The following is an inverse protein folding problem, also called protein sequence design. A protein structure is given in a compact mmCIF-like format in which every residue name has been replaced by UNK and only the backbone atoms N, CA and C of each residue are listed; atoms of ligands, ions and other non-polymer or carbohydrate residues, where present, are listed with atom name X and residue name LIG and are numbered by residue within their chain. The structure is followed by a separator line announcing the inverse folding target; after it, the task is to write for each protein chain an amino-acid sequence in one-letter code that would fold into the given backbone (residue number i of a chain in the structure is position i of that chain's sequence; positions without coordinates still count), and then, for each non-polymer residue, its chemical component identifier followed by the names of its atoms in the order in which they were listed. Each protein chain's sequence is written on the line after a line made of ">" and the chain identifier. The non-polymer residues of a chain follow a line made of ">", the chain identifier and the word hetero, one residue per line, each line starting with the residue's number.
data_IF_336682346155
#
_entry.id   IF_336682346155
#
_cell.length_a   1.000
_cell.length_b   1.000
_cell.length_c   1.000
_cell.angle_alpha   90.00
_cell.angle_beta   90.00
_cell.angle_gamma   90.00
#
_symmetry.space_group_name_H-M   'P 1'
#
loop_
_entity.id
_entity.type
_entity.pdbx_description
1 polymer ?
#
# COMPACT_ATOMS: atom_id res chain seq x y z
N UNK A 1 6.08 -25.87 10.56
CA UNK A 1 5.05 -24.43 10.29
C UNK A 1 3.88 -25.03 10.16
N UNK A 2 3.37 -26.26 9.96
CA UNK A 2 1.77 -26.25 9.30
C UNK A 2 0.84 -26.27 10.58
N UNK A 3 1.51 -26.40 12.09
CA UNK A 3 0.65 -26.65 13.01
C UNK A 3 0.70 -25.35 14.12
N UNK A 4 1.32 -24.27 13.27
CA UNK A 4 1.46 -23.43 14.35
C UNK A 4 0.30 -22.44 14.36
N UNK A 5 -0.03 -22.34 16.07
CA UNK A 5 -1.24 -20.95 16.23
C UNK A 5 -1.36 -19.45 14.96
N UNK A 6 -2.66 -19.52 14.31
CA UNK A 6 -2.32 -18.70 13.50
C UNK A 6 -3.75 -18.09 13.02
N UNK A 7 -4.26 -16.82 12.71
CA UNK A 7 -5.06 -16.45 12.24
C UNK A 7 -4.89 -15.30 11.44
N UNK A 8 -6.51 -15.17 10.52
CA UNK A 8 -6.21 -13.84 9.46
C UNK A 8 -7.13 -12.97 10.36
N UNK A 9 -6.01 -11.59 10.62
CA UNK A 9 -7.18 -10.73 11.22
C UNK A 9 -7.49 -9.77 10.21
N UNK A 10 -8.69 -8.48 10.25
CA UNK A 10 -8.63 -7.72 9.46
C UNK A 10 -9.39 -6.71 10.67
N UNK A 11 -8.10 -5.81 10.22
CA UNK A 11 -7.94 -4.17 11.55
C UNK A 11 -8.91 -3.02 10.50
N UNK A 12 -10.42 -2.60 10.82
CA UNK A 12 -10.92 -1.76 9.86
C UNK A 12 -10.32 0.07 10.81
N UNK A 13 -10.81 0.57 9.49
CA UNK A 13 -11.11 2.19 10.26
C UNK A 13 -12.49 2.44 10.62
N UNK A 14 -12.20 2.95 11.89
CA UNK A 14 -13.56 3.68 12.51
C UNK A 14 -14.73 4.31 11.05
N UNK A 15 -16.00 4.72 11.10
CA UNK A 15 -16.80 5.50 10.56
C UNK A 15 -16.05 6.52 10.41
N UNK A 16 -16.70 7.59 9.53
CA UNK A 16 -16.38 9.34 9.46
C UNK A 16 -17.57 9.98 9.24
N UNK A 17 -18.74 9.02 9.10
CA UNK A 17 -19.64 9.45 8.42
C UNK A 17 -20.18 8.25 7.87
N UNK A 18 -21.97 8.07 8.34
CA UNK A 18 -22.73 7.35 6.89
C UNK A 18 -22.55 7.31 5.67
N UNK A 19 -22.30 5.79 5.46
CA UNK A 19 -22.23 6.09 3.39
C UNK A 19 -22.80 5.11 2.91
N UNK A 20 -22.83 5.07 1.72
CA UNK A 20 -23.98 3.86 0.93
C UNK A 20 -22.97 2.63 1.34
N UNK A 21 -24.07 1.55 1.18
CA UNK A 21 -23.67 0.39 1.59
C UNK A 21 -24.45 -0.76 1.58
N UNK A 22 -24.43 -1.93 1.40
CA UNK A 22 -25.12 -3.25 1.07
C UNK A 22 -25.44 -4.10 2.66
N UNK A 23 -25.88 -3.07 3.72
CA UNK A 23 -26.37 -3.91 4.60
C UNK A 23 -27.39 -5.50 4.37
N UNK A 24 -27.48 -6.49 4.99
CA UNK A 24 -27.83 -7.96 5.21
C UNK A 24 -29.29 -7.75 4.95
N UNK A 25 -29.81 -6.19 5.14
CA UNK A 25 -31.29 -6.78 5.22
C UNK A 25 -31.33 -6.56 3.63
N UNK A 26 -30.84 -5.51 3.00
CA UNK A 26 -30.62 -5.56 1.36
C UNK A 26 -31.26 -3.95 1.09
N UNK A 27 -31.51 -3.36 1.82
CA UNK A 27 -31.35 -1.84 1.36
C UNK A 27 -30.61 -1.21 2.48
N UNK A 28 -30.08 0.04 1.68
CA UNK A 28 -29.25 1.06 2.08
C UNK A 28 -29.99 1.82 2.95
N UNK A 29 -29.16 2.87 4.15
CA UNK A 29 -30.16 3.86 4.64
C UNK A 29 -30.36 4.86 3.49
N UNK A 30 -30.51 4.97 2.66
CA UNK A 30 -31.02 6.42 1.30
C UNK A 30 -32.03 5.69 0.78
N UNK A 31 -31.99 4.18 0.92
CA UNK A 31 -33.88 3.46 0.44
C UNK A 31 -33.62 2.68 -0.31
N UNK A 32 -32.34 2.98 -1.02
CA UNK A 32 -32.07 1.65 -2.25
C UNK A 32 -31.62 0.84 -2.19
N UNK A 33 -31.79 0.04 -3.06
CA UNK A 33 -30.81 -1.85 -3.12
C UNK A 33 -29.46 -1.42 -4.06
N UNK A 34 -28.63 -0.99 -3.64
CA UNK A 34 -27.14 -0.82 -4.77
C UNK A 34 -27.28 -2.40 -4.92
N UNK A 35 -26.70 -2.54 -6.68
CA UNK A 35 -26.11 -3.36 -6.89
C UNK A 35 -24.26 -3.56 -6.51
N UNK A 36 -23.82 -4.93 -6.67
CA UNK A 36 -22.25 -4.78 -6.21
C UNK A 36 -21.46 -3.58 -7.08
N UNK A 37 -21.37 -3.40 -8.46
CA UNK A 37 -20.96 -2.12 -9.16
C UNK A 37 -21.28 -0.79 -9.01
N UNK A 38 -22.31 -0.62 -8.04
CA UNK A 38 -23.31 0.51 -7.77
C UNK A 38 -21.86 1.92 -7.28
N UNK A 39 -21.92 2.37 -7.85
CA UNK A 39 -20.88 3.53 -8.06
C UNK A 39 -21.30 4.43 -6.61
N UNK A 40 -22.45 4.65 -5.93
CA UNK A 40 -22.64 5.04 -4.91
C UNK A 40 -21.77 4.36 -4.19
N UNK A 41 -21.30 3.44 -3.45
CA UNK A 41 -20.83 2.09 -3.26
C UNK A 41 -19.76 2.84 -2.12
N UNK A 42 -19.63 3.57 -0.70
CA UNK A 42 -18.63 3.54 -0.65
C UNK A 42 -18.72 5.68 -0.19
N UNK A 43 -19.49 5.71 -1.09
CA UNK A 43 -19.58 7.34 -0.89
C UNK A 43 -20.51 8.01 0.47
N UNK A 44 -20.35 8.91 0.75
CA UNK A 44 -21.22 9.63 1.84
C UNK A 44 -22.60 9.94 1.65
N UNK A 45 -23.35 9.60 2.33
CA UNK A 45 -25.21 9.79 1.98
C UNK A 45 -25.13 11.38 2.29
N UNK A 46 -24.89 12.02 3.03
CA UNK A 46 -24.41 13.60 2.99
C UNK A 46 -23.34 13.75 3.00
N UNK A 47 -22.23 14.16 1.45
CA UNK A 47 -21.05 14.92 1.56
C UNK A 47 -20.59 15.83 1.98
N UNK A 48 -21.54 16.67 2.77
CA UNK A 48 -21.37 17.73 3.31
C UNK A 48 -20.88 17.97 4.59
N UNK A 49 -21.14 16.46 5.74
CA UNK A 49 -21.13 16.17 6.87
C UNK A 49 -20.34 15.09 7.37
N UNK A 50 -19.57 14.73 5.94
CA UNK A 50 -18.91 13.45 6.35
C UNK A 50 -17.13 14.07 6.44
N UNK A 51 -16.49 13.71 7.90
CA UNK A 51 -15.44 13.87 8.03
C UNK A 51 -14.12 13.64 7.22
N UNK A 52 -13.93 14.41 6.06
CA UNK A 52 -13.22 13.87 5.11
C UNK A 52 -11.41 14.41 6.00
N UNK A 53 -11.32 15.23 6.90
CA UNK A 53 -10.01 15.11 7.65
C UNK A 53 -9.64 14.18 8.24
N UNK A 54 -10.48 13.64 9.04
CA UNK A 54 -10.67 12.60 10.29
C UNK A 54 -10.31 10.87 9.55
N UNK A 55 -10.87 11.16 7.92
CA UNK A 55 -10.78 10.00 7.00
C UNK A 55 -9.31 9.88 6.76
N UNK A 56 -8.88 11.25 6.30
CA UNK A 56 -7.12 11.19 5.77
C UNK A 56 -5.94 11.52 6.90
N UNK A 57 -6.21 11.76 8.35
CA UNK A 57 -5.33 12.06 8.89
C UNK A 57 -5.59 10.55 9.48
N UNK A 58 -6.70 9.80 9.52
CA UNK A 58 -6.48 8.44 10.01
C UNK A 58 -5.44 7.42 8.81
N UNK A 59 -6.20 7.59 7.92
CA UNK A 59 -4.99 6.91 6.78
C UNK A 59 -3.85 7.06 6.75
N UNK A 60 -3.17 8.23 6.86
CA UNK A 60 -2.11 8.97 7.21
C UNK A 60 -1.15 8.04 8.25
N UNK A 61 -2.15 8.33 9.52
CA UNK A 61 -1.78 7.25 10.78
C UNK A 61 -1.87 6.30 10.71
N UNK A 62 -2.05 5.74 10.02
CA UNK A 62 -2.57 3.83 10.03
C UNK A 62 -1.42 2.92 10.02
N UNK A 63 -0.10 3.47 9.54
CA UNK A 63 1.06 2.76 10.16
C UNK A 63 1.73 3.03 11.69
N UNK A 64 1.53 4.29 12.22
CA UNK A 64 1.57 4.34 13.53
C UNK A 64 0.49 3.45 14.35
N UNK A 65 -0.36 3.36 13.94
CA UNK A 65 -1.58 2.83 14.65
C UNK A 65 -1.16 1.14 14.56
N UNK A 66 -0.45 0.48 13.79
CA UNK A 66 -0.52 -0.27 13.43
C UNK A 66 0.88 -1.15 14.32
N UNK A 67 2.01 -0.02 14.10
CA UNK A 67 3.24 -0.10 15.30
C UNK A 67 2.61 -0.34 16.57
N UNK A 68 1.65 0.74 17.07
CA UNK A 68 1.23 0.59 18.68
C UNK A 68 0.51 -0.71 18.62
N UNK A 69 -0.34 -0.79 17.73
CA UNK A 69 -1.18 -2.42 18.13
C UNK A 69 0.21 -3.58 17.89
N UNK A 70 1.01 -3.71 17.19
CA UNK A 70 2.29 -5.01 17.68
C UNK A 70 2.96 -4.76 18.20
N UNK A 71 3.21 -3.51 19.43
CA UNK A 71 3.57 -3.85 20.23
C UNK A 71 2.92 -3.70 21.39
N UNK A 72 1.30 -3.69 21.19
CA UNK A 72 0.14 -3.84 22.44
C UNK A 72 0.02 -5.33 22.31
N UNK A 73 -0.04 -6.29 21.07
CA UNK A 73 -0.27 -7.12 20.67
C UNK A 73 0.79 -8.33 21.32
N UNK A 74 2.08 -7.93 21.74
CA UNK A 74 3.09 -8.68 22.23
C UNK A 74 2.96 -8.84 23.92
N UNK A 75 2.67 -7.76 24.46
CA UNK A 75 2.05 -7.61 25.88
C UNK A 75 0.85 -8.11 26.18
N UNK A 76 -0.05 -8.04 25.38
CA UNK A 76 -1.29 -8.87 25.44
C UNK A 76 -0.86 -10.21 25.67
N UNK A 77 -0.15 -11.16 24.81
CA UNK A 77 0.37 -12.69 24.42
C UNK A 77 1.15 -12.55 25.81
N UNK A 78 2.30 -12.09 26.13
CA UNK A 78 2.76 -12.47 27.26
C UNK A 78 2.25 -12.26 28.93
N UNK A 79 1.48 -11.52 29.02
CA UNK A 79 0.64 -11.72 30.01
C UNK A 79 -0.56 -12.77 30.30
N UNK A 80 -1.07 -12.95 28.73
CA UNK A 80 -1.85 -14.09 29.32
C UNK A 80 -1.21 -15.60 29.34
N UNK A 81 0.10 -15.46 28.54
CA UNK A 81 1.30 -16.56 28.96
C UNK A 81 1.85 -16.87 30.53
N UNK A 82 1.50 -15.64 31.24
CA UNK A 82 2.00 -15.49 32.70
C UNK A 82 3.39 -14.97 32.55
N UNK A 83 3.85 -14.67 31.45
CA UNK A 83 5.62 -14.37 30.85
C UNK A 83 5.07 -12.41 30.82
N UNK A 84 7.03 -12.05 31.27
CA UNK A 84 6.78 -10.93 30.61
C UNK A 84 7.44 -10.88 29.21
N UNK A 85 8.23 -9.88 28.99
CA UNK A 85 7.92 -9.31 27.29
C UNK A 85 9.52 -9.88 27.13
N UNK A 86 10.18 -9.94 28.25
CA UNK A 86 11.80 -10.37 27.75
C UNK A 86 11.56 -12.19 27.85
N UNK A 87 11.07 -12.54 28.94
CA UNK A 87 10.94 -14.11 28.87
C UNK A 87 10.05 -14.46 27.46
N UNK A 88 8.98 -13.87 27.05
CA UNK A 88 8.34 -14.07 25.64
C UNK A 88 9.25 -14.18 24.82
N UNK A 89 9.89 -13.24 23.89
CA UNK A 89 10.99 -12.89 23.18
C UNK A 89 12.03 -14.61 23.34
N UNK A 90 12.04 -15.03 24.22
CA UNK A 90 13.38 -16.24 24.61
C UNK A 90 12.56 -17.57 24.66
N UNK A 91 10.93 -17.66 24.43
CA UNK A 91 10.61 -19.07 24.10
C UNK A 91 9.31 -18.82 22.56
N UNK A 92 8.76 -17.30 22.66
CA UNK A 92 7.98 -17.72 21.57
C UNK A 92 8.06 -16.07 20.38
N UNK A 93 8.30 -16.27 19.40
CA UNK A 93 8.38 -15.26 17.97
C UNK A 93 6.55 -14.91 17.59
N UNK A 94 6.47 -13.76 17.84
CA UNK A 94 5.40 -13.39 16.53
C UNK A 94 5.56 -12.85 15.88
N UNK A 95 5.10 -13.78 14.70
CA UNK A 95 5.32 -13.51 13.06
C UNK A 95 4.12 -12.57 12.40
N UNK A 96 4.01 -12.15 11.22
CA UNK A 96 2.92 -11.60 10.81
C UNK A 96 3.50 -11.39 9.39
N UNK A 97 2.58 -11.33 8.46
CA UNK A 97 2.56 -10.76 6.86
C UNK A 97 1.21 -9.89 6.86
N UNK A 98 1.43 -8.45 6.64
CA UNK A 98 0.23 -7.55 6.61
C UNK A 98 -0.09 -6.62 5.00
N UNK A 99 -1.06 -6.84 4.74
CA UNK A 99 -1.25 -5.89 3.47
C UNK A 99 -2.37 -5.15 3.87
N UNK A 100 -2.43 -3.47 3.52
CA UNK A 100 -2.80 -2.56 3.90
C UNK A 100 -4.32 -3.10 2.33
N UNK A 101 -5.45 -2.08 2.43
CA UNK A 101 -6.35 -2.10 1.78
C UNK A 101 -7.37 -0.75 1.54
N UNK A 102 -7.30 -0.47 0.51
CA UNK A 102 -8.39 0.82 1.02
C UNK A 102 -10.17 0.27 0.49
N UNK A 103 -11.01 0.16 1.24
CA UNK A 103 -11.77 0.40 1.19
C UNK A 103 -12.98 1.39 0.36
N UNK A 104 -13.83 0.96 -0.85
CA UNK A 104 -14.68 1.86 -1.31
C UNK A 104 -14.85 3.56 -0.70
N UNK A 105 -14.84 3.31 0.27
CA UNK A 105 -14.90 4.47 0.82
C UNK A 105 -13.62 5.20 1.24
N UNK A 106 -13.11 5.01 0.71
CA UNK A 106 -10.99 5.74 1.00
C UNK A 106 -10.42 5.69 2.41
N UNK A 107 -11.17 4.64 2.83
CA UNK A 107 -10.20 4.62 4.23
C UNK A 107 -9.36 2.82 4.21
N UNK A 108 -8.51 3.09 4.75
CA UNK A 108 -7.41 1.71 4.80
C UNK A 108 -7.81 1.42 5.93
N UNK A 109 -7.93 -0.51 5.27
CA UNK A 109 -7.67 -1.49 6.29
C UNK A 109 -6.99 -2.19 6.30
N UNK A 110 -6.03 -3.43 7.07
CA UNK A 110 -5.20 -4.09 7.14
C UNK A 110 -5.71 -5.40 7.83
N UNK A 111 -5.49 -6.47 6.12
CA UNK A 111 -5.31 -7.72 6.48
C UNK A 111 -4.11 -8.48 6.91
N UNK A 112 -4.28 -9.27 7.78
CA UNK A 112 -2.83 -9.45 8.83
C UNK A 112 -3.27 -11.22 8.88
N UNK A 113 -2.05 -11.66 8.62
CA UNK A 113 -1.39 -13.36 8.56
C UNK A 113 -0.84 -13.11 9.87
N UNK A 114 -1.79 -13.38 11.26
CA UNK A 114 -0.62 -13.18 12.72
C UNK A 114 -0.20 -15.11 13.32
N UNK A 115 0.94 -14.92 13.64
CA UNK A 115 1.13 -16.52 13.70
C UNK A 115 1.99 -16.72 15.26
N UNK A 116 2.21 -17.49 15.51
CA UNK A 116 3.12 -17.55 16.89
C UNK A 116 3.81 -18.73 16.31
N UNK A 117 5.23 -18.79 16.51
CA UNK A 117 6.10 -19.39 16.32
C UNK A 117 7.44 -19.91 17.59
N UNK A 118 7.83 -20.89 17.68
CA UNK A 118 8.95 -20.80 18.26
C UNK A 118 9.78 -19.62 18.46
N UNK A 119 11.07 -19.33 19.25
CA UNK A 119 11.82 -18.58 19.65
C UNK A 119 12.72 -18.49 18.23
N UNK A 120 13.35 -19.18 17.57
CA UNK A 120 14.09 -19.23 16.42
C UNK A 120 13.58 -18.88 15.20
N UNK A 121 11.61 -18.89 15.21
CA UNK A 121 10.86 -18.77 14.02
C UNK A 121 9.98 -20.16 13.66
N UNK A 122 10.00 -20.02 12.32
CA UNK A 122 8.65 -20.83 11.70
C UNK A 122 9.03 -22.80 11.71
N UNK A 123 10.51 -22.72 11.74
CA UNK A 123 10.75 -24.32 11.89
C UNK A 123 10.43 -24.73 13.58
N UNK A 124 10.76 -23.94 14.50
CA UNK A 124 10.66 -24.32 15.88
C UNK A 124 9.19 -24.20 16.51
N UNK A 125 8.87 -25.65 16.94
CA UNK A 125 8.22 -25.70 17.23
C UNK A 125 7.39 -24.43 18.61
N UNK A 126 6.08 -24.12 18.41
CA UNK A 126 5.34 -23.12 19.55
C UNK A 126 4.97 -23.65 20.87
N UNK A 127 5.09 -22.77 21.62
CA UNK A 127 4.93 -23.06 23.34
C UNK A 127 3.79 -23.79 23.17
N UNK A 128 3.55 -24.28 24.07
CA UNK A 128 2.15 -25.62 24.55
C UNK A 128 1.33 -24.73 24.69
N UNK A 129 1.64 -23.61 25.66
CA UNK A 129 0.25 -22.24 25.70
C UNK A 129 -0.42 -21.60 24.61
N UNK A 130 0.31 -21.67 23.55
CA UNK A 130 0.26 -20.63 22.36
C UNK A 130 -0.87 -21.61 21.45
N UNK A 131 -2.03 -21.20 21.30
CA UNK A 131 -3.37 -21.51 20.81
C UNK A 131 -4.03 -20.09 20.32
N UNK A 132 -4.87 -20.79 19.05
CA UNK A 132 -5.33 -19.68 18.00
C UNK A 132 -6.26 -19.07 18.96
N UNK A 133 -7.26 -19.38 20.25
CA UNK A 133 -7.97 -18.74 21.07
C UNK A 133 -7.29 -17.74 21.65
N UNK A 134 -5.55 -18.04 22.26
CA UNK A 134 -5.01 -16.63 22.82
C UNK A 134 -5.20 -16.00 21.93
N UNK A 135 -4.65 -16.23 21.05
CA UNK A 135 -4.23 -14.92 19.90
C UNK A 135 -5.30 -13.99 19.40
N UNK A 136 -6.39 -14.33 19.36
CA UNK A 136 -7.85 -13.90 18.76
C UNK A 136 -7.89 -12.99 20.02
N UNK A 137 -7.99 -13.62 21.26
CA UNK A 137 -8.26 -12.47 22.54
C UNK A 137 -7.31 -11.57 22.80
N UNK A 138 -5.86 -11.86 22.59
CA UNK A 138 -5.06 -11.15 22.39
C UNK A 138 -5.26 -9.54 21.47
N UNK A 139 -5.64 -10.13 20.30
CA UNK A 139 -5.63 -8.92 18.98
C UNK A 139 -6.55 -8.31 19.32
N UNK A 140 -7.89 -9.00 19.68
CA UNK A 140 -9.05 -8.01 20.03
C UNK A 140 -8.48 -7.07 21.25
N UNK A 141 -7.87 -7.33 22.55
CA UNK A 141 -7.48 -6.98 23.62
C UNK A 141 -6.38 -5.18 22.94
N UNK A 142 -5.58 -5.93 21.96
CA UNK A 142 -4.97 -5.11 21.75
C UNK A 142 -5.46 -3.94 20.63
N UNK A 143 -6.48 -4.15 19.53
CA UNK A 143 -6.78 -3.17 18.98
C UNK A 143 -7.66 -2.44 19.73
N UNK A 144 -8.75 -3.06 21.15
CA UNK A 144 -9.44 -1.87 21.69
C UNK A 144 -8.65 -1.64 23.05
N UNK A 145 -7.01 -1.53 23.09
CA UNK A 145 -6.34 -0.70 24.21
C UNK A 145 -5.75 0.48 24.12
N UNK A 146 -6.41 1.72 24.97
CA UNK A 146 -6.15 3.02 24.83
C UNK A 146 -4.55 3.27 24.05
N UNK A 147 -3.44 2.61 24.65
CA UNK A 147 -2.42 2.72 24.16
C UNK A 147 -2.19 2.65 22.42
N UNK A 148 -2.98 1.79 21.95
CA UNK A 148 -3.23 1.73 20.40
C UNK A 148 -3.69 3.04 19.94
N UNK A 149 -4.31 3.92 20.48
CA UNK A 149 -4.92 5.41 20.09
C UNK A 149 -3.86 6.33 20.07
N UNK A 150 -4.01 6.93 18.28
CA UNK A 150 -3.06 8.29 18.18
C UNK A 150 -3.35 9.46 18.34
N UNK A 151 -3.23 10.48 19.07
CA UNK A 151 -3.55 11.64 19.68
C UNK A 151 -3.14 12.43 18.48
N UNK A 152 -3.80 13.32 17.39
CA UNK A 152 -3.31 14.52 16.50
C UNK A 152 -3.96 15.63 17.17
N UNK A 153 -2.47 16.23 17.37
CA UNK A 153 -3.21 17.92 18.10
C UNK A 153 -4.11 18.69 17.78
N UNK A 154 -4.87 19.94 17.57
CA UNK A 154 -5.84 20.80 17.11
C UNK A 154 -4.18 21.71 16.37
N UNK A 155 -5.13 21.91 15.02
CA UNK A 155 -4.44 22.85 14.53
C UNK A 155 -4.94 23.70 13.44
N UNK A 156 -5.02 25.03 13.47
CA UNK A 156 -6.42 26.08 13.22
C UNK A 156 -7.65 25.59 12.95
N UNK A 157 -8.19 25.58 12.25
CA UNK A 157 -9.85 24.94 12.32
C UNK A 157 -10.10 23.35 12.48
N UNK A 158 -8.85 22.60 12.78
CA UNK A 158 -9.22 21.37 12.53
C UNK A 158 -8.80 21.14 14.71
N UNK A 159 -9.84 20.47 15.05
CA UNK A 159 -9.92 19.69 16.42
C UNK A 159 -8.78 18.77 16.38
N UNK A 160 -8.36 18.82 18.04
CA UNK A 160 -7.79 17.35 18.09
C UNK A 160 -8.66 16.28 17.97
N UNK A 161 -8.29 15.24 17.64
CA UNK A 161 -8.58 13.94 17.26
C UNK A 161 -7.78 12.79 17.95
N UNK A 162 -8.35 12.01 18.15
CA UNK A 162 -8.35 10.33 18.93
C UNK A 162 -8.18 9.01 18.26
N UNK A 163 -7.45 9.05 17.00
CA UNK A 163 -7.52 7.87 15.92
C UNK A 163 -7.00 6.28 16.53
N UNK A 164 -8.18 5.59 16.11
CA UNK A 164 -8.20 4.48 16.62
C UNK A 164 -8.83 3.37 15.60
N UNK A 165 -8.28 2.11 15.93
CA UNK A 165 -8.96 1.07 15.05
C UNK A 165 -10.96 1.27 15.22
N UNK A 166 -11.21 1.02 14.30
CA UNK A 166 -12.79 0.67 14.46
C UNK A 166 -13.20 -0.62 15.41
N UNK A 167 -14.56 -0.81 15.95
CA UNK A 167 -14.80 -1.71 16.53
C UNK A 167 -14.95 -3.19 15.82
N UNK A 168 -14.94 -3.15 14.25
CA UNK A 168 -15.78 -4.36 13.67
C UNK A 168 -13.96 -4.67 13.19
N UNK A 169 -13.89 -6.29 14.01
CA UNK A 169 -12.15 -6.79 14.01
C UNK A 169 -13.14 -8.45 13.15
N UNK A 170 -12.56 -8.66 12.19
CA UNK A 170 -12.96 -10.29 11.54
C UNK A 170 -11.60 -11.18 12.05
N UNK A 171 -11.68 -11.68 12.59
CA UNK A 171 -10.60 -12.62 13.10
C UNK A 171 -11.25 -14.18 12.95
N UNK A 172 -10.54 -14.69 12.35
CA UNK A 172 -10.56 -16.28 11.59
C UNK A 172 -9.10 -16.94 12.24
N UNK A 173 -9.41 -18.12 12.89
CA UNK A 173 -8.39 -19.41 12.73
C UNK A 173 -8.34 -19.43 11.14
N UNK A 174 -6.61 -19.76 10.91
CA UNK A 174 -5.99 -20.46 9.45
C UNK A 174 -5.63 -22.13 10.24
N UNK A 175 -6.62 -22.68 9.47
CA UNK A 175 -6.20 -24.37 9.64
C UNK A 175 -5.27 -24.90 8.65
N UNK A 176 -4.30 -25.97 8.91
CA UNK A 176 -3.26 -26.59 8.29
C UNK A 176 -4.45 -27.86 7.92
N UNK A 177 -4.63 -27.95 6.56
CA UNK A 177 -5.57 -28.72 5.96
C UNK A 177 -6.09 -29.92 6.98
N UNK A 178 -7.15 -29.87 7.36
CA UNK A 178 -7.82 -31.59 7.72
C UNK A 178 -9.36 -31.45 6.84
N UNK A 179 -9.95 -30.35 6.91
CA UNK A 179 -11.74 -30.73 7.21
C UNK A 179 -11.92 -29.56 5.41
N UNK A 180 -11.51 -29.76 4.62
CA UNK A 180 -12.21 -28.89 3.52
C UNK A 180 -12.71 -27.71 3.81
N UNK A 181 -12.17 -26.71 4.58
CA UNK A 181 -12.40 -25.81 4.91
C UNK A 181 -11.60 -24.35 3.90
N UNK A 182 -12.37 -23.62 3.40
CA UNK A 182 -11.89 -22.58 2.37
C UNK A 182 -10.55 -21.71 2.82
N UNK A 183 -10.20 -21.81 4.20
CA UNK A 183 -8.89 -20.53 4.53
C UNK A 183 -7.68 -21.43 4.96
N UNK A 184 -7.08 -22.18 3.98
CA UNK A 184 -5.93 -23.17 3.75
C UNK A 184 -4.36 -21.88 3.73
N UNK A 185 -3.24 -22.22 3.81
CA UNK A 185 -2.57 -21.85 3.86
C UNK A 185 -1.63 -21.19 2.87
N UNK A 186 -1.93 -21.79 1.48
CA UNK A 186 -1.84 -21.62 0.20
C UNK A 186 -3.12 -20.79 0.01
N UNK A 187 -4.21 -20.51 0.47
CA UNK A 187 -5.58 -19.85 0.16
C UNK A 187 -5.42 -18.65 1.00
N UNK A 188 -4.84 -18.32 1.86
CA UNK A 188 -4.11 -17.41 2.55
C UNK A 188 -2.73 -16.57 1.91
N UNK A 189 -1.95 -17.42 1.41
CA UNK A 189 -0.88 -16.58 0.62
C UNK A 189 -1.42 -15.98 -0.77
N UNK A 190 -2.68 -16.77 -1.29
CA UNK A 190 -3.15 -16.25 -2.36
C UNK A 190 -4.18 -15.00 -1.82
N UNK A 191 -4.61 -15.10 -0.94
CA UNK A 191 -5.53 -14.01 -0.11
C UNK A 191 -4.73 -12.65 -0.24
N UNK A 192 -3.85 -12.87 0.52
CA UNK A 192 -2.62 -11.80 0.50
C UNK A 192 -2.42 -11.44 -0.58
N UNK A 193 -1.93 -12.09 -1.61
CA UNK A 193 -1.52 -11.67 -2.71
C UNK A 193 -2.84 -11.16 -3.61
N UNK A 194 -3.98 -11.45 -3.93
CA UNK A 194 -5.24 -11.16 -4.38
C UNK A 194 -5.36 -9.48 -3.58
N UNK A 195 -4.97 -9.27 -2.42
CA UNK A 195 -5.19 -8.45 -1.80
C UNK A 195 -4.16 -7.24 -2.47
N UNK A 196 -3.08 -7.64 -2.50
CA UNK A 196 -1.95 -7.02 -3.37
C UNK A 196 -2.25 -6.64 -5.08
N UNK A 197 -2.60 -7.02 -5.39
CA UNK A 197 -3.32 -6.55 -6.63
C UNK A 197 -4.53 -5.26 -6.61
N UNK A 198 -5.66 -6.23 -5.81
CA UNK A 198 -6.50 -5.50 -6.08
C UNK A 198 -6.56 -3.83 -5.30
N UNK A 199 -5.42 -3.47 -4.18
CA UNK A 199 -5.69 -1.77 -3.86
C UNK A 199 -5.09 -1.33 -4.32
N UNK A 200 -4.47 -1.45 -5.95
CA UNK A 200 -4.05 -0.85 -6.53
C UNK A 200 -5.22 -0.21 -7.36
N UNK A 201 -6.41 -0.79 -7.36
CA UNK A 201 -7.42 -0.68 -8.31
C UNK A 201 -8.94 -0.04 -7.99
N UNK A 202 -8.95 -0.43 -6.64
CA UNK A 202 -10.07 -0.16 -6.12
C UNK A 202 -10.79 1.19 -5.78
N UNK A 203 -9.70 2.41 -5.35
CA UNK A 203 -10.32 4.03 -5.61
C UNK A 203 -10.35 4.86 -6.32
N UNK A 204 -10.33 4.79 -7.62
CA UNK A 204 -10.45 5.10 -8.71
C UNK A 204 -9.38 6.98 -8.18
N UNK A 205 -8.24 6.53 -7.60
CA UNK A 205 -6.87 7.37 -7.61
C UNK A 205 -6.05 7.43 -8.67
N UNK A 206 -5.27 8.03 -8.78
CA UNK A 206 -4.39 8.19 -9.98
C UNK A 206 -3.23 7.24 -9.34
N UNK A 207 -2.54 7.31 -9.98
CA UNK A 207 -1.33 5.77 -9.91
C UNK A 207 0.15 6.23 -9.39
N UNK A 208 0.11 7.92 -9.47
CA UNK A 208 0.95 9.05 -9.97
C UNK A 208 0.70 9.85 -8.67
N UNK A 209 1.87 10.90 -8.41
CA UNK A 209 1.48 11.76 -7.49
C UNK A 209 0.49 12.69 -8.29
N UNK A 210 0.07 13.77 -7.17
CA UNK A 210 -0.40 14.75 -7.88
C UNK A 210 0.24 15.99 -7.97
N UNK A 211 0.52 16.42 -8.75
CA UNK A 211 1.70 18.53 -9.23
C UNK A 211 0.27 19.34 -8.50
N UNK A 212 -1.09 19.43 -9.54
CA UNK A 212 -1.83 20.61 -8.56
C UNK A 212 -3.29 19.87 -8.90
N UNK A 213 -4.59 20.32 -8.39
CA UNK A 213 -6.14 20.08 -8.12
C UNK A 213 -6.17 20.23 -9.98
N UNK A 214 -6.17 20.69 -10.95
CA UNK A 214 -6.79 20.90 -11.91
C UNK A 214 -6.20 19.67 -12.63
N UNK A 215 -5.25 19.06 -12.41
CA UNK A 215 -5.34 17.59 -13.06
C UNK A 215 -6.40 16.67 -12.70
N UNK A 216 -7.03 16.75 -11.51
CA UNK A 216 -8.43 16.19 -11.43
C UNK A 216 -9.32 16.13 -12.59
N UNK A 217 -9.32 17.34 -13.16
CA UNK A 217 -10.67 17.54 -14.06
C UNK A 217 -9.88 16.86 -15.34
N UNK A 218 -9.15 15.75 -15.57
CA UNK A 218 -8.77 14.93 -16.85
C UNK A 218 -8.56 13.88 -16.40
N UNK A 219 -9.32 13.14 -15.39
CA UNK A 219 -9.21 12.09 -15.25
C UNK A 219 -10.26 11.44 -14.43
N UNK A 220 -12.16 12.41 -14.48
CA UNK A 220 -12.97 11.58 -14.04
C UNK A 220 -12.81 11.09 -12.96
N UNK A 221 -12.25 11.61 -12.06
CA UNK A 221 -11.82 11.26 -10.75
C UNK A 221 -13.17 11.38 -9.68
N UNK A 222 -13.85 10.28 -9.15
CA UNK A 222 -15.49 10.41 -8.18
C UNK A 222 -15.27 11.49 -7.90
N UNK A 223 -16.77 12.33 -7.12
CA UNK A 223 -16.58 13.75 -6.21
C UNK A 223 -15.97 13.23 -4.98
N UNK A 224 -16.43 11.94 -4.36
CA UNK A 224 -15.59 11.46 -3.05
C UNK A 224 -14.15 11.78 -2.42
N UNK A 225 -13.46 10.79 -4.15
CA UNK A 225 -12.45 10.94 -4.08
C UNK A 225 -11.42 12.51 -4.54
N UNK A 226 -12.06 13.08 -5.15
CA UNK A 226 -11.64 14.53 -5.09
C UNK A 226 -11.71 14.99 -4.14
N UNK A 227 -13.31 14.98 -3.08
CA UNK A 227 -13.02 15.53 -1.88
C UNK A 227 -11.91 15.19 -0.32
N UNK A 228 -11.33 13.70 -0.66
CA UNK A 228 -10.76 13.28 0.22
C UNK A 228 -9.06 13.79 -0.16
N UNK A 229 -8.83 14.04 -1.38
CA UNK A 229 -7.39 14.59 -2.43
C UNK A 229 -7.56 16.38 -2.23
N UNK A 230 -8.47 16.81 -1.80
CA UNK A 230 -8.73 18.17 -1.43
C UNK A 230 -8.52 18.36 -0.04
N UNK A 231 -8.87 17.64 0.86
CA UNK A 231 -8.88 17.55 2.41
C UNK A 231 -7.33 16.73 2.43
N UNK A 232 -5.87 16.42 1.67
CA UNK A 232 -5.08 16.20 2.06
C UNK A 232 -4.41 17.18 1.38
N UNK A 233 -4.50 18.02 0.74
CA UNK A 233 -3.92 19.83 0.43
C UNK A 233 -4.05 20.43 1.49
N UNK A 234 -5.63 20.66 2.07
CA UNK A 234 -5.66 21.60 2.79
C UNK A 234 -5.15 21.06 4.35
N UNK A 235 -4.69 19.96 4.45
CA UNK A 235 -4.34 19.41 5.91
C UNK A 235 -2.72 19.97 5.51
N UNK A 236 -2.33 19.66 4.43
CA UNK A 236 -0.79 19.95 4.37
C UNK A 236 -0.64 21.38 5.14
N UNK A 237 -1.08 22.17 4.93
CA UNK A 237 -0.66 23.50 5.25
C UNK A 237 -0.47 23.45 7.39
N UNK A 238 -1.53 22.89 7.29
CA UNK A 238 -1.84 22.27 9.17
C UNK A 238 -1.28 21.41 9.79
N UNK A 239 -0.34 20.82 8.81
CA UNK A 239 0.26 19.05 9.55
C UNK A 239 1.69 19.47 8.34
N UNK A 240 2.48 20.33 8.61
CA UNK A 240 3.41 20.26 7.41
C UNK A 240 4.42 19.15 7.13
N UNK A 241 4.55 18.31 8.68
CA UNK A 241 5.55 17.23 8.89
C UNK A 241 5.07 15.84 8.44
N UNK A 242 3.89 15.75 7.76
CA UNK A 242 3.11 14.55 7.24
C UNK A 242 3.17 14.18 5.89
N UNK A 243 3.35 15.45 5.40
CA UNK A 243 3.54 15.23 3.83
C UNK A 243 2.54 14.48 3.00
N UNK A 244 0.84 15.31 3.69
CA UNK A 244 0.02 14.48 3.04
C UNK A 244 -0.95 15.20 2.11
N UNK A 245 -0.28 16.04 1.59
CA UNK A 245 -0.15 16.40 -0.38
C UNK A 245 0.58 15.30 -1.65
N UNK A 246 1.69 14.95 -0.63
CA UNK A 246 2.88 13.99 -1.41
C UNK A 246 2.41 12.70 -1.54
N UNK A 247 1.31 12.27 -0.46
CA UNK A 247 0.39 10.99 -0.56
C UNK A 247 -1.22 11.23 -1.24
N UNK A 248 -1.58 12.14 -1.26
CA UNK A 248 -2.60 12.68 -2.30
C UNK A 248 -3.21 11.48 -2.96
N UNK A 249 -2.41 11.02 -3.65
CA UNK A 249 -2.59 9.92 -4.65
C UNK A 249 -3.01 8.68 -3.86
N UNK A 250 -2.81 8.22 -2.86
CA UNK A 250 -3.31 7.29 -1.56
C UNK A 250 -3.83 7.73 -0.85
N UNK A 251 -4.38 8.96 -0.76
CA UNK A 251 -5.77 9.34 -0.19
C UNK A 251 -5.27 9.44 1.40
N UNK A 252 -3.57 10.41 1.53
CA UNK A 252 -3.05 10.65 2.47
C UNK A 252 -2.32 8.98 3.00
N UNK A 253 -2.35 7.83 2.95
CA UNK A 253 -1.63 6.90 3.22
C UNK A 253 -0.01 7.10 2.99
N UNK A 254 0.66 6.81 3.47
CA UNK A 254 2.11 6.72 3.75
C UNK A 254 3.11 5.80 3.68
N UNK A 255 1.92 4.60 3.91
CA UNK A 255 2.80 3.26 4.39
C UNK A 255 3.20 2.47 3.29
N UNK A 256 3.55 1.78 3.60
CA UNK A 256 4.03 0.06 2.21
C UNK A 256 2.76 -0.73 2.85
N UNK A 257 2.50 -1.17 1.06
CA UNK A 257 1.04 -1.75 0.65
C UNK A 257 1.16 -3.01 1.70
N UNK A 258 1.98 -3.97 1.87
CA UNK A 258 2.84 -4.94 2.13
C UNK A 258 3.88 -5.05 3.10
N UNK A 259 3.87 -5.79 3.90
CA UNK A 259 4.71 -5.80 5.15
C UNK A 259 5.12 -7.20 5.59
N UNK A 260 5.65 -7.65 6.19
CA UNK A 260 6.21 -9.19 6.95
C UNK A 260 7.46 -8.44 8.05
N UNK A 261 7.12 -9.37 9.22
CA UNK A 261 8.09 -9.17 10.36
C UNK A 261 9.21 -10.58 9.42
N UNK A 262 10.49 -10.06 10.22
CA UNK A 262 11.99 -10.59 9.75
C UNK A 262 11.92 -12.12 9.56
N UNK A 263 11.17 -12.50 10.34
CA UNK A 263 11.54 -14.22 10.18
C UNK A 263 10.27 -14.84 9.89
N UNK A 264 8.92 -14.15 9.34
CA UNK A 264 7.87 -14.38 8.83
C UNK A 264 8.24 -15.57 7.51
N UNK A 265 8.94 -15.65 6.76
CA UNK A 265 9.25 -16.03 5.72
C UNK A 265 10.97 -15.49 5.59
N UNK A 266 11.09 -16.48 3.94
CA UNK A 266 12.38 -16.09 3.05
C UNK A 266 11.90 -14.75 2.54
N UNK A 267 12.94 -14.20 2.16
CA UNK A 267 12.76 -12.29 2.06
C UNK A 267 12.28 -12.15 0.41
N UNK A 268 11.98 -11.14 -0.14
CA UNK A 268 11.25 -11.21 -1.67
C UNK A 268 12.56 -10.65 -2.28
N UNK A 269 13.44 -10.44 -1.74
CA UNK A 269 15.48 -10.20 -2.19
C UNK A 269 15.43 -11.20 -2.48
N UNK A 270 15.62 -12.51 -1.81
CA UNK A 270 15.86 -13.81 -1.68
C UNK A 270 14.89 -14.74 -2.95
N UNK A 271 13.96 -14.65 -2.98
CA UNK A 271 13.16 -14.58 -3.98
C UNK A 271 13.06 -14.42 -5.31
N UNK A 272 13.68 -13.11 -5.59
CA UNK A 272 14.09 -12.38 -6.89
C UNK A 272 15.33 -12.51 -6.84
N UNK A 273 16.66 -13.00 -5.99
CA UNK A 273 17.44 -13.58 -6.65
C UNK A 273 17.28 -14.79 -6.97
N UNK A 274 17.21 -15.71 -6.47
CA UNK A 274 17.01 -17.00 -7.27
C UNK A 274 15.44 -17.12 -8.66
N UNK A 275 15.01 -16.40 -8.74
CA UNK A 275 14.34 -16.15 -10.29
C UNK A 275 14.89 -15.16 -10.89
N UNK A 276 16.01 -14.59 -10.37
CA UNK A 276 16.97 -14.16 -11.70
C UNK A 276 17.93 -15.04 -11.73
N UNK A 277 18.63 -15.81 -10.66
CA UNK A 277 19.56 -16.83 -11.20
C UNK A 277 18.80 -17.87 -12.04
N UNK A 278 17.65 -18.41 -11.72
CA UNK A 278 17.12 -19.64 -12.47
C UNK A 278 16.68 -18.80 -14.27
N UNK A 279 16.47 -17.39 -14.51
CA UNK A 279 16.38 -16.83 -15.73
C UNK A 279 17.51 -16.46 -16.10
N UNK A 280 18.58 -16.62 -15.53
CA UNK A 280 19.99 -16.68 -15.95
C UNK A 280 20.76 -17.61 -16.63
N UNK A 281 20.54 -18.43 -16.08
CA UNK A 281 20.59 -20.33 -16.09
C UNK A 281 19.61 -20.83 -17.39
N UNK A 282 18.52 -20.18 -17.56
CA UNK A 282 17.78 -20.80 -18.47
C UNK A 282 18.32 -19.56 -19.34
N UNK A 283 18.89 -18.74 -19.70
CA UNK A 283 19.66 -17.70 -20.28
C UNK A 283 20.58 -17.99 -21.31
N UNK A 284 21.94 -18.63 -20.68
CA UNK A 284 22.68 -19.09 -20.60
C UNK A 284 22.25 -20.71 -21.12
N UNK A 285 21.73 -21.31 -21.39
CA UNK A 285 21.34 -22.94 -21.62
C UNK A 285 21.18 -22.40 -22.89
N UNK A 286 20.30 -21.36 -23.03
CA UNK A 286 19.69 -20.94 -24.42
C UNK A 286 20.54 -20.07 -25.57
N UNK A 287 21.93 -19.64 -25.02
CA UNK A 287 22.78 -19.43 -25.64
C UNK A 287 23.81 -20.04 -25.85
N UNK A 288 23.80 -21.22 -25.32
CA UNK A 288 25.14 -22.43 -25.36
C UNK A 288 26.45 -21.86 -24.53
N UNK A 289 26.15 -21.12 -23.46
CA UNK A 289 26.75 -20.32 -22.90
C UNK A 289 27.81 -20.98 -21.34
N UNK A 290 26.86 -22.28 -21.43
CA UNK A 290 27.47 -23.15 -20.22
C UNK A 290 28.42 -23.71 -19.81
N UNK A 291 29.51 -23.79 -20.27
CA UNK A 291 30.77 -23.74 -20.27
C UNK A 291 31.64 -22.73 -20.37
N UNK A 292 31.65 -21.39 -20.21
CA UNK A 292 32.16 -20.01 -20.09
C UNK A 292 32.53 -20.02 -18.47
N UNK A 293 33.98 -20.16 -18.17
CA UNK A 293 34.35 -20.13 -17.14
C UNK A 293 34.00 -18.70 -16.14
N UNK A 294 33.54 -18.81 -15.12
CA UNK A 294 33.14 -17.45 -14.71
C UNK A 294 33.85 -16.32 -14.60
N UNK A 295 35.16 -16.12 -14.82
CA UNK A 295 36.25 -15.17 -14.63
C UNK A 295 36.87 -14.30 -15.80
N UNK A 296 35.28 -15.20 -17.03
CA UNK A 296 35.51 -14.44 -18.27
C UNK A 296 34.49 -13.59 -18.43
N UNK A 297 33.49 -13.78 -17.64
CA UNK A 297 32.35 -12.56 -18.01
C UNK A 297 32.18 -11.26 -17.86
N UNK A 298 32.48 -10.75 -18.66
CA UNK A 298 32.46 -9.17 -18.43
C UNK A 298 30.52 -8.77 -18.48
N UNK A 299 30.89 -8.61 -17.02
CA UNK A 299 29.01 -8.25 -16.60
C UNK A 299 29.06 -6.64 -16.50
N UNK A 300 28.26 -6.20 -18.13
CA UNK A 300 28.00 -5.03 -18.43
C UNK A 300 26.45 -5.02 -18.05
N UNK A 301 26.32 -4.76 -17.06
CA UNK A 301 25.11 -4.46 -15.86
C UNK A 301 25.08 -3.09 -15.30
N UNK A 302 25.25 -2.36 -16.01
CA UNK A 302 25.44 -0.80 -15.78
C UNK A 302 24.05 -0.16 -16.80
N UNK A 303 23.01 -0.46 -16.26
CA UNK A 303 21.63 -0.35 -17.13
C UNK A 303 21.27 1.12 -16.37
N UNK A 304 21.86 2.53 -17.02
CA UNK A 304 21.45 3.64 -16.47
C UNK A 304 20.11 4.21 -17.11
N UNK A 305 18.69 4.57 -16.64
CA UNK A 305 18.28 5.36 -17.24
C UNK A 305 18.09 6.55 -18.41
N UNK A 306 18.58 5.47 -18.88
CA UNK A 306 19.22 6.79 -20.55
C UNK A 306 18.38 7.86 -20.58
N UNK A 307 16.65 7.76 -20.42
CA UNK A 307 15.57 8.67 -20.79
C UNK A 307 14.57 7.94 -21.01
N UNK A 308 13.48 8.51 -20.93
CA UNK A 308 12.30 8.22 -21.78
C UNK A 308 12.35 9.00 -22.93
N UNK A 309 11.85 8.53 -24.07
CA UNK A 309 11.52 9.34 -25.43
C UNK A 309 10.30 10.41 -25.45
N UNK A 310 9.97 11.42 -25.68
CA UNK A 310 9.04 12.66 -25.49
C UNK A 310 7.82 11.71 -25.78
N UNK A 311 6.84 12.14 -24.85
CA UNK A 311 5.03 12.55 -24.68
C UNK A 311 5.17 12.80 -26.14
N UNK A 312 3.20 12.30 -27.03
CA UNK A 312 3.23 12.80 -27.86
C UNK A 312 3.36 14.20 -28.25
N UNK A 313 2.96 15.04 -27.20
CA UNK A 313 3.01 16.71 -26.89
C UNK A 313 4.58 17.16 -27.08
N UNK A 314 5.23 17.11 -26.41
CA UNK A 314 6.96 17.40 -26.45
C UNK A 314 7.35 17.06 -27.75
N UNK A 315 7.02 15.29 -28.26
CA UNK A 315 7.47 15.35 -29.89
C UNK A 315 7.08 15.91 -30.70
N UNK A 316 5.99 16.82 -30.41
CA UNK A 316 5.32 17.98 -31.59
C UNK A 316 6.52 19.02 -31.35
N UNK A 317 6.62 19.73 -29.81
CA UNK A 317 7.57 20.85 -29.62
C UNK A 317 9.02 20.27 -30.33
N UNK A 318 9.83 19.10 -29.98
CA UNK A 318 11.05 18.86 -30.33
C UNK A 318 11.31 18.78 -32.14
N UNK A 319 10.14 18.56 -32.62
CA UNK A 319 10.10 18.45 -33.93
C UNK A 319 10.03 20.21 -34.59
N UNK A 320 9.03 20.91 -33.86
CA UNK A 320 9.25 22.13 -33.91
C UNK A 320 10.05 23.29 -34.13
N UNK A 321 10.63 22.99 -33.22
CA UNK A 321 12.41 23.23 -32.81
C UNK A 321 13.41 22.89 -33.86
N UNK A 322 13.47 21.63 -34.10
CA UNK A 322 13.87 21.34 -34.70
C UNK A 322 14.09 21.40 -36.27
N UNK A 323 12.90 21.77 -36.75
CA UNK A 323 12.26 22.27 -38.03
C UNK A 323 12.79 23.87 -38.02
N UNK A 324 12.35 24.44 -37.30
CA UNK A 324 13.16 26.31 -37.48
C UNK A 324 14.65 26.50 -37.00
N UNK A 325 15.06 25.31 -36.14
CA UNK A 325 16.44 25.32 -36.35
C UNK A 325 17.02 25.13 -37.87
N UNK A 326 16.54 24.56 -38.41
CA UNK A 326 16.89 23.82 -39.50
C UNK A 326 16.85 25.25 -40.67
N UNK A 327 15.68 25.75 -40.65
CA UNK A 327 15.11 26.77 -41.61
C UNK A 327 15.76 28.03 -41.44
N UNK A 328 16.42 27.90 -39.73
CA UNK A 328 17.45 29.10 -39.86
C UNK A 328 18.73 29.00 -40.18
N UNK A 329 19.23 27.50 -40.65
CA UNK A 329 20.67 27.31 -40.57
C UNK A 329 20.73 27.50 -42.55
N UNK A 330 19.45 26.88 -43.30
CA UNK A 330 19.04 27.30 -44.53
C UNK A 330 19.12 28.86 -44.83
N UNK A 331 18.30 29.88 -43.99
CA UNK A 331 17.80 31.29 -44.42
C UNK A 331 19.62 31.45 -43.99
N UNK A 332 20.58 31.23 -43.04
CA UNK A 332 21.59 31.93 -42.59
C UNK A 332 22.89 31.22 -44.00
N UNK A 333 22.32 29.92 -44.80
CA UNK A 333 23.57 29.95 -45.88
C UNK A 333 23.19 30.73 -46.93
N UNK A 334 21.57 30.49 -47.22
CA UNK A 334 21.08 31.47 -48.65
C UNK A 334 21.71 33.46 -48.53
N UNK A 335 21.77 33.72 -46.81
CA UNK A 335 22.23 35.01 -46.97
C UNK A 335 23.56 35.38 -47.20
N UNK A 336 24.56 34.24 -46.73
CA UNK A 336 25.62 34.57 -47.03
C UNK A 336 26.02 33.99 -48.48
N UNK A 337 24.85 33.18 -48.70
CA UNK A 337 25.83 33.18 -50.56
C UNK A 337 25.39 34.48 -51.03
N UNK A 338 24.78 35.04 -50.53
CA UNK A 338 23.84 36.58 -51.32
C UNK A 338 24.96 37.76 -51.27
N UNK A 339 25.52 37.65 -49.69
CA UNK A 339 26.81 38.35 -49.22
C UNK A 339 27.67 38.08 -50.26
N UNK A 340 28.03 36.69 -50.39
CA UNK A 340 29.01 36.89 -51.75
C UNK A 340 29.17 36.98 -52.67
N UNK A 341 27.86 36.72 -53.30
CA UNK A 341 27.57 37.36 -54.71
C UNK A 341 27.24 38.59 -55.13
N UNK A 342 27.01 39.27 -53.83
CA UNK A 342 27.04 40.70 -53.86
C UNK A 342 28.96 41.37 -53.92
N UNK A 343 29.53 41.22 -53.72
CA UNK A 343 31.20 41.35 -53.69
C UNK A 343 32.16 40.99 -54.80
N UNK A 344 30.75 40.46 -56.06
CA UNK A 344 31.52 40.18 -57.14
C UNK A 344 31.01 41.03 -58.41
N UNK A 345 30.79 42.60 -58.10
CA UNK A 345 30.00 43.38 -58.86
C UNK A 345 31.37 44.15 -59.45
#
# INVERSE_FOLDING_TARGET
>A
MREHPRVFATLTAPSFGPVHNRPDTGRCRCGARHSDDDPALGTPLDPDSYDYAGAVLFNNHAGQLWQRFTVRLRREIAARAGLTQRELREVCRISYGKVAEFQRRGAIHFHAVVRLDGAEGPEDPPPSWARTRLLDDAIRAAAAHAYTTVTVPAAGHQPSRALRWGTQLDIRPVRAFSDGSELTEQAVAAYVAKYATKAAETTGTLDRRIGELAELDRYDVPDHTRRLIRACRDLEVLYPDRRLWAWAHMLGFRGHFSTKSRRYSVTLGALRQTRADYRAAQQAEALGLDDLEPDTVLVLADWQFAGHGHSPGESLLASTIARDLHLNREAAREALTDLTNEGEW
#
